data_IF_480665509838
#
_entry.id   IF_480665509838
#
_cell.length_a   1.000
_cell.length_b   1.000
_cell.length_c   1.000
_cell.angle_alpha   90.00
_cell.angle_beta   90.00
_cell.angle_gamma   90.00
#
_symmetry.space_group_name_H-M   'P 1'
#
loop_
_entity.id
_entity.type
_entity.pdbx_description
1 polymer ?
#
# COMPACT_ATOMS: atom_id res chain seq x y z
N UNK A 1 58.11 23.36 -15.71
CA UNK A 1 56.75 22.91 -14.23
C UNK A 1 56.01 22.52 -13.83
N UNK A 2 55.59 21.08 -14.62
CA UNK A 2 56.08 19.72 -14.06
C UNK A 2 55.32 20.01 -12.34
N UNK A 3 54.49 19.24 -11.59
CA UNK A 3 54.05 18.57 -10.87
C UNK A 3 52.26 18.75 -10.94
N UNK A 4 51.65 17.24 -10.64
CA UNK A 4 51.98 15.69 -10.78
C UNK A 4 50.68 14.92 -10.84
N UNK A 5 50.18 14.55 -11.47
CA UNK A 5 48.71 13.51 -11.72
C UNK A 5 49.55 12.48 -10.98
N UNK A 6 49.22 11.94 -9.85
CA UNK A 6 49.00 10.69 -9.26
C UNK A 6 48.15 9.67 -9.63
N UNK A 7 48.28 9.18 -10.30
CA UNK A 7 47.63 7.77 -10.48
C UNK A 7 47.38 6.67 -9.50
N UNK A 8 46.85 6.47 -8.72
CA UNK A 8 47.34 5.39 -7.73
C UNK A 8 46.50 3.97 -8.49
N UNK A 9 47.33 3.04 -8.63
CA UNK A 9 47.12 1.77 -9.29
C UNK A 9 46.26 1.26 -7.95
N UNK A 10 44.75 0.75 -8.63
CA UNK A 10 44.44 -0.41 -8.40
C UNK A 10 44.99 -1.69 -7.73
N UNK A 11 44.42 -2.06 -6.36
CA UNK A 11 44.85 -3.44 -6.06
C UNK A 11 44.09 -4.37 -7.04
N UNK A 12 44.33 -5.16 -7.71
CA UNK A 12 44.12 -6.42 -8.52
C UNK A 12 43.93 -7.22 -8.01
N UNK A 13 42.42 -8.12 -7.93
CA UNK A 13 42.29 -9.41 -7.35
C UNK A 13 43.00 -10.24 -7.61
N UNK A 14 44.03 -10.87 -6.69
CA UNK A 14 44.39 -12.14 -6.60
C UNK A 14 43.35 -13.24 -6.43
N UNK A 15 43.09 -14.42 -6.89
CA UNK A 15 42.08 -15.25 -6.97
C UNK A 15 42.71 -16.51 -5.74
N UNK A 16 41.96 -16.55 -4.61
CA UNK A 16 42.44 -17.75 -4.13
C UNK A 16 41.43 -19.02 -4.72
N UNK A 17 42.60 -19.87 -4.51
CA UNK A 17 42.25 -21.11 -4.63
C UNK A 17 40.76 -21.88 -4.59
N UNK A 18 40.86 -22.56 -6.31
CA UNK A 18 39.35 -23.17 -6.49
C UNK A 18 39.56 -24.48 -5.00
N UNK A 19 38.07 -24.20 -4.66
CA UNK A 19 37.73 -25.22 -4.18
C UNK A 19 37.16 -26.17 -4.30
N UNK A 20 37.90 -27.66 -3.92
CA UNK A 20 37.53 -28.72 -4.44
C UNK A 20 36.05 -29.12 -4.51
N UNK A 21 36.25 -29.98 -5.50
CA UNK A 21 34.14 -30.57 -5.52
C UNK A 21 34.29 -31.10 -4.60
N UNK A 22 33.72 -31.35 -3.32
CA UNK A 22 33.32 -32.45 -2.72
C UNK A 22 32.47 -33.38 -2.97
N UNK A 23 33.12 -34.55 -3.12
CA UNK A 23 32.12 -35.96 -3.81
C UNK A 23 31.06 -35.89 -2.98
N UNK A 24 29.93 -35.52 -2.67
CA UNK A 24 28.43 -35.58 -2.04
C UNK A 24 28.19 -37.20 -2.93
N UNK A 25 28.47 -38.31 -2.71
CA UNK A 25 27.67 -39.67 -2.33
C UNK A 25 26.52 -39.36 -3.18
N UNK A 26 26.04 -40.26 -3.79
CA UNK A 26 24.96 -40.47 -4.95
C UNK A 26 23.55 -40.92 -3.57
N UNK A 27 24.37 -41.31 -2.97
CA UNK A 27 23.18 -42.00 -1.50
C UNK A 27 23.11 -41.11 -0.55
N UNK A 28 23.67 -40.18 -0.30
CA UNK A 28 23.38 -38.56 0.59
C UNK A 28 22.52 -37.40 -0.07
N UNK A 29 22.38 -37.45 -1.31
CA UNK A 29 21.94 -36.55 -2.06
C UNK A 29 20.29 -36.99 -1.80
N UNK A 30 19.70 -38.37 -2.28
CA UNK A 30 18.92 -38.37 -1.82
C UNK A 30 18.27 -38.85 -0.36
N UNK A 31 19.03 -38.77 0.40
CA UNK A 31 18.62 -38.94 1.76
C UNK A 31 18.82 -37.45 2.20
N UNK A 32 18.89 -36.44 1.70
CA UNK A 32 18.70 -34.66 2.08
C UNK A 32 17.44 -34.54 1.05
N UNK A 33 17.03 -35.07 -0.46
CA UNK A 33 15.72 -34.80 -0.67
C UNK A 33 14.54 -35.29 0.12
N UNK A 34 14.88 -36.49 0.53
CA UNK A 34 13.30 -36.89 1.59
C UNK A 34 13.18 -35.77 2.58
N UNK A 35 14.00 -35.18 3.05
CA UNK A 35 13.57 -33.96 4.30
C UNK A 35 13.20 -32.74 3.91
N UNK A 36 13.78 -32.35 2.69
CA UNK A 36 13.14 -31.18 1.96
C UNK A 36 11.62 -31.71 1.05
N UNK A 37 11.47 -32.44 0.82
CA UNK A 37 9.91 -32.83 0.13
C UNK A 37 8.86 -32.93 1.33
N UNK A 38 8.91 -33.68 2.57
CA UNK A 38 8.41 -33.49 3.61
C UNK A 38 8.07 -32.00 4.08
N UNK A 39 8.51 -31.27 3.89
CA UNK A 39 8.48 -29.73 4.60
C UNK A 39 7.20 -29.26 3.91
N UNK A 40 6.77 -29.51 2.91
CA UNK A 40 5.88 -28.45 2.00
C UNK A 40 4.28 -28.65 2.15
N UNK A 41 3.63 -29.63 3.14
CA UNK A 41 2.67 -29.67 3.82
C UNK A 41 2.47 -29.08 4.96
N UNK A 42 3.60 -28.35 5.65
CA UNK A 42 3.10 -27.79 6.98
C UNK A 42 2.91 -26.43 7.61
N UNK A 43 2.62 -25.92 6.54
CA UNK A 43 1.43 -24.70 6.65
C UNK A 43 0.13 -24.42 5.31
N UNK A 44 -0.59 -24.34 5.39
CA UNK A 44 -1.10 -23.33 6.56
C UNK A 44 -2.50 -23.67 7.39
N UNK A 45 -2.26 -24.38 8.95
CA UNK A 45 -3.36 -24.38 9.58
C UNK A 45 -4.26 -22.87 9.68
N UNK A 46 -3.44 -21.93 9.55
CA UNK A 46 -4.64 -20.47 9.38
C UNK A 46 -5.05 -19.92 8.59
N UNK A 47 -5.23 -21.02 7.21
CA UNK A 47 -6.38 -20.57 6.37
C UNK A 47 -7.23 -21.64 6.45
N UNK A 48 -7.15 -22.69 7.24
CA UNK A 48 -8.12 -23.95 7.50
C UNK A 48 -9.14 -23.09 8.35
N UNK A 49 -9.19 -22.46 9.37
CA UNK A 49 -9.17 -22.21 10.48
C UNK A 49 -10.11 -20.59 10.16
N UNK A 50 -9.86 -20.09 9.02
CA UNK A 50 -11.31 -19.31 8.64
C UNK A 50 -12.99 -19.71 8.41
N UNK A 51 -13.25 -19.65 9.32
CA UNK A 51 -15.17 -19.78 9.93
C UNK A 51 -15.50 -19.25 8.59
N UNK A 52 -16.14 -19.40 7.09
CA UNK A 52 -17.00 -19.34 6.72
C UNK A 52 -18.14 -18.03 6.94
N UNK A 53 -18.50 -17.89 8.41
CA UNK A 53 -19.20 -16.80 8.50
C UNK A 53 -18.05 -15.32 8.93
N UNK A 54 -17.38 -15.51 9.13
CA UNK A 54 -15.99 -14.71 9.55
C UNK A 54 -15.53 -13.90 7.88
N UNK A 55 -15.44 -14.54 7.19
CA UNK A 55 -15.06 -13.89 5.82
C UNK A 55 -16.64 -13.62 5.09
N UNK A 56 -17.92 -14.08 5.37
CA UNK A 56 -19.14 -13.19 5.08
C UNK A 56 -19.47 -11.71 5.89
N UNK A 57 -18.65 -11.85 7.01
CA UNK A 57 -19.12 -10.40 8.08
C UNK A 57 -17.80 -9.61 7.70
N UNK A 58 -16.93 -10.02 7.08
CA UNK A 58 -15.60 -9.21 6.64
C UNK A 58 -16.00 -8.41 5.54
N UNK A 59 -16.49 -8.93 4.33
CA UNK A 59 -16.96 -9.01 3.06
C UNK A 59 -17.74 -7.88 3.30
N UNK A 60 -18.90 -8.04 3.93
CA UNK A 60 -20.42 -7.29 3.98
C UNK A 60 -19.96 -5.35 4.95
N UNK A 61 -18.67 -5.85 5.69
CA UNK A 61 -18.46 -4.70 6.39
C UNK A 61 -17.52 -3.73 5.43
N UNK A 62 -16.63 -4.64 4.31
CA UNK A 62 -15.67 -4.09 3.77
C UNK A 62 -16.72 -3.29 2.70
N UNK A 63 -17.80 -3.84 1.93
CA UNK A 63 -18.86 -3.09 1.08
C UNK A 63 -19.66 -2.18 1.50
N UNK A 64 -19.69 -2.12 3.06
CA UNK A 64 -20.30 -1.27 3.56
C UNK A 64 -19.22 0.00 4.00
N UNK A 65 -18.15 -0.07 4.41
CA UNK A 65 -17.01 0.92 4.45
C UNK A 65 -17.09 1.53 2.77
N UNK A 66 -16.74 0.52 1.94
CA UNK A 66 -16.53 1.12 0.68
C UNK A 66 -17.94 1.90 0.19
N UNK A 67 -18.78 1.75 0.04
CA UNK A 67 -19.95 2.32 -0.11
C UNK A 67 -20.60 3.59 0.73
N UNK A 68 -20.31 3.88 2.14
CA UNK A 68 -19.79 5.04 2.69
C UNK A 68 -18.82 6.06 2.35
N UNK A 69 -17.77 5.44 1.92
CA UNK A 69 -16.70 6.49 1.45
C UNK A 69 -17.19 6.97 0.67
N UNK A 70 -17.36 6.35 -0.81
CA UNK A 70 -18.03 6.68 -1.88
C UNK A 70 -19.03 8.30 -1.91
N UNK A 71 -19.87 7.69 -0.86
CA UNK A 71 -20.87 8.85 -0.51
C UNK A 71 -20.33 10.05 0.21
N UNK A 72 -19.38 9.52 0.87
CA UNK A 72 -18.98 11.06 1.95
C UNK A 72 -18.08 11.65 1.03
N UNK A 73 -17.00 10.81 0.22
CA UNK A 73 -16.38 11.70 -0.75
C UNK A 73 -16.94 12.78 -2.24
N UNK A 74 -17.86 12.16 -2.25
CA UNK A 74 -18.61 12.75 -3.60
C UNK A 74 -18.58 14.43 -3.66
N UNK A 75 -19.06 15.06 -4.72
CA UNK A 75 -18.33 14.59 -5.88
C UNK A 75 -16.74 14.22 -5.53
N UNK A 76 -16.26 13.39 -6.38
CA UNK A 76 -14.72 12.93 -6.29
C UNK A 76 -15.09 13.70 -8.08
N UNK A 77 -13.09 14.12 -8.12
CA UNK A 77 -12.43 14.67 -8.99
C UNK A 77 -12.64 13.92 -10.33
N UNK A 78 -12.62 14.09 -11.39
CA UNK A 78 -12.70 13.59 -12.96
C UNK A 78 -11.67 12.30 -12.86
N UNK A 79 -11.94 11.43 -13.24
CA UNK A 79 -11.19 10.32 -13.70
C UNK A 79 -10.68 9.77 -12.59
N UNK A 80 -10.91 10.21 -11.00
CA UNK A 80 -10.39 9.67 -9.71
C UNK A 80 -11.77 8.77 -9.04
N UNK A 81 -11.33 6.95 -8.54
CA UNK A 81 -11.92 6.39 -8.76
C UNK A 81 -11.67 5.89 -7.36
N UNK A 82 -12.82 5.39 -6.39
CA UNK A 82 -11.91 4.47 -4.99
C UNK A 82 -11.64 3.20 -5.81
N UNK A 83 -10.33 2.69 -5.02
CA UNK A 83 -9.83 1.24 -4.83
C UNK A 83 -10.15 0.69 -4.00
N UNK A 84 -10.93 -0.48 -3.85
CA UNK A 84 -11.52 -1.67 -3.15
C UNK A 84 -10.48 -1.84 -1.99
N UNK A 85 -9.08 -2.18 -2.89
CA UNK A 85 -8.21 -2.74 -2.57
C UNK A 85 -7.56 -1.81 -0.94
N UNK A 86 -7.55 -0.60 -1.34
CA UNK A 86 -7.15 0.29 -0.46
C UNK A 86 -8.29 0.36 0.66
N UNK A 87 -9.17 0.59 0.34
CA UNK A 87 -10.13 0.74 1.24
C UNK A 87 -9.80 -0.93 1.99
N UNK A 88 -9.96 -2.08 1.59
CA UNK A 88 -9.64 -2.73 2.42
C UNK A 88 -8.27 -2.61 3.53
N UNK A 89 -7.48 -2.22 2.82
CA UNK A 89 -6.66 -1.78 3.92
C UNK A 89 -7.07 -0.54 4.81
N UNK A 90 -7.44 0.47 4.29
CA UNK A 90 -7.98 1.76 5.63
C UNK A 90 -8.87 0.47 6.33
N UNK A 91 -9.75 0.16 6.10
CA UNK A 91 -10.55 -0.85 6.96
C UNK A 91 -10.23 -1.40 7.89
N UNK A 92 -8.62 -2.13 7.56
CA UNK A 92 -8.33 -3.20 8.74
C UNK A 92 -7.09 -2.31 9.18
N UNK A 93 -6.54 -1.27 9.06
CA UNK A 93 -6.17 0.10 10.01
C UNK A 93 -7.12 0.52 10.67
N UNK A 94 -7.56 0.97 10.50
CA UNK A 94 -8.58 1.62 11.20
C UNK A 94 -9.39 1.10 12.34
N UNK A 95 -9.54 -0.25 12.05
CA UNK A 95 -10.12 -1.59 13.19
C UNK A 95 -8.90 -1.70 13.60
N UNK A 96 -7.80 -1.85 13.94
CA UNK A 96 -6.67 -2.39 14.78
C UNK A 96 -6.65 -0.95 15.08
N UNK A 97 -6.17 0.37 14.83
CA UNK A 97 -6.34 1.63 15.76
C UNK A 97 -7.24 1.72 16.41
N UNK A 98 -8.75 2.18 16.02
CA UNK A 98 -9.90 2.58 16.95
C UNK A 98 -11.06 1.21 16.95
N UNK A 99 -10.32 0.48 18.29
CA UNK A 99 -11.27 -0.58 18.44
C UNK A 99 -12.71 -0.79 18.49
N UNK A 100 -13.39 0.76 18.97
CA UNK A 100 -14.92 0.85 18.64
C UNK A 100 -15.46 1.08 17.61
N UNK A 101 -14.34 1.16 15.95
CA UNK A 101 -14.72 1.53 14.93
C UNK A 101 -15.70 0.21 13.76
N UNK A 102 -15.93 -0.65 14.30
CA UNK A 102 -16.29 -1.72 13.47
C UNK A 102 -17.97 -1.35 13.74
N UNK A 103 -17.82 -1.42 15.63
CA UNK A 103 -19.32 -0.95 15.92
C UNK A 103 -20.31 0.14 15.24
N UNK A 104 -19.49 1.33 15.09
CA UNK A 104 -20.08 2.56 14.84
C UNK A 104 -20.07 2.86 13.06
N UNK A 105 -19.26 2.15 12.67
CA UNK A 105 -19.35 1.82 11.31
C UNK A 105 -20.11 0.94 10.91
N UNK A 106 -21.19 -0.65 11.43
CA UNK A 106 -22.24 -0.92 11.32
C UNK A 106 -23.30 -0.24 11.65
N UNK A 107 -23.19 0.50 12.61
CA UNK A 107 -24.69 1.20 13.45
C UNK A 107 -24.42 2.95 12.40
N UNK A 108 -23.40 2.97 11.53
CA UNK A 108 -23.43 4.33 10.15
C UNK A 108 -24.50 3.65 9.21
N UNK A 109 -25.39 5.08 8.78
CA UNK A 109 -26.28 4.88 7.90
C UNK A 109 -25.56 4.73 6.30
N UNK A 110 -25.62 3.81 5.47
CA UNK A 110 -25.83 3.80 4.12
C UNK A 110 -25.68 4.91 3.39
N UNK A 111 -26.25 5.44 3.86
CA UNK A 111 -26.96 7.16 2.74
C UNK A 111 -26.75 8.32 3.82
N UNK A 112 -25.51 8.89 4.61
CA UNK A 112 -25.33 9.84 5.24
C UNK A 112 -26.13 11.00 5.38
N UNK A 113 -26.92 11.37 5.77
CA UNK A 113 -27.42 12.92 5.97
C UNK A 113 -26.40 13.74 6.19
N UNK A 114 -26.98 15.39 6.04
CA UNK A 114 -26.32 16.86 6.26
C UNK A 114 -25.66 16.40 7.76
N UNK A 115 -26.60 16.11 9.11
CA UNK A 115 -25.79 15.47 10.38
C UNK A 115 -24.84 14.70 10.41
N UNK A 116 -25.07 13.28 9.71
CA UNK A 116 -24.06 12.56 9.66
C UNK A 116 -22.68 12.86 8.91
N UNK A 117 -22.64 13.33 8.02
CA UNK A 117 -21.47 13.80 7.63
C UNK A 117 -20.43 14.58 8.03
N UNK A 118 -21.33 15.36 9.02
CA UNK A 118 -20.63 16.25 9.89
C UNK A 118 -19.40 15.39 11.16
N UNK A 119 -20.05 14.20 10.90
CA UNK A 119 -19.80 12.96 12.79
C UNK A 119 -18.27 12.71 12.43
N UNK A 120 -17.50 12.71 13.48
CA UNK A 120 -16.21 12.38 14.30
C UNK A 120 -16.22 11.23 13.25
N UNK A 121 -16.79 10.03 13.11
CA UNK A 121 -16.60 9.31 12.23
C UNK A 121 -16.51 9.38 10.66
N UNK A 122 -17.71 10.10 10.09
CA UNK A 122 -17.44 10.52 8.75
C UNK A 122 -16.05 11.58 8.27
N UNK A 123 -15.69 12.24 9.24
CA UNK A 123 -14.39 12.92 9.53
C UNK A 123 -12.54 12.15 9.92
N UNK A 124 -12.82 10.84 10.70
CA UNK A 124 -12.29 10.23 10.15
C UNK A 124 -12.37 9.14 8.86
N UNK A 125 -13.11 8.66 8.83
CA UNK A 125 -13.06 8.00 7.09
C UNK A 125 -12.74 8.83 6.41
N UNK A 126 -13.27 10.34 6.36
CA UNK A 126 -12.74 11.37 5.63
C UNK A 126 -10.96 11.62 5.73
N UNK A 127 -10.72 11.69 6.95
CA UNK A 127 -8.92 12.07 6.53
C UNK A 127 -8.01 10.65 6.33
N UNK A 128 -8.59 9.56 6.74
CA UNK A 128 -8.16 8.24 6.28
C UNK A 128 -7.84 8.22 4.62
N UNK A 129 -8.98 8.18 3.56
CA UNK A 129 -9.01 8.65 2.45
C UNK A 129 -8.17 9.74 2.10
N UNK A 130 -8.24 10.76 2.79
CA UNK A 130 -7.19 11.96 2.03
C UNK A 130 -5.77 12.02 2.03
N UNK A 131 -5.43 11.58 3.80
CA UNK A 131 -4.26 11.16 3.58
C UNK A 131 -3.43 10.43 3.92
N UNK A 132 -3.91 8.74 3.35
CA UNK A 132 -3.33 7.60 3.40
C UNK A 132 -3.29 6.88 4.30
N UNK A 133 -3.25 7.53 5.29
CA UNK A 133 -2.33 7.21 7.06
C UNK A 133 -4.12 7.07 8.11
N UNK A 134 -3.05 6.26 8.74
CA UNK A 134 -4.04 6.11 10.22
C UNK A 134 -3.35 5.86 11.35
N UNK A 135 -3.71 7.03 12.40
CA UNK A 135 -2.70 6.23 13.33
C UNK A 135 -1.32 6.70 13.23
N UNK A 136 -0.32 5.67 12.95
CA UNK A 136 0.81 5.97 12.58
C UNK A 136 1.39 4.68 11.22
N UNK A 137 0.25 4.33 11.08
CA UNK A 137 0.71 3.48 9.43
C UNK A 137 0.41 4.52 8.35
N UNK A 138 1.74 4.03 7.27
CA UNK A 138 1.01 4.40 5.95
C UNK A 138 0.38 3.41 5.49
N UNK A 139 -0.62 3.46 5.30
CA UNK A 139 -1.82 2.98 4.39
C UNK A 139 -1.19 2.38 2.36
N UNK A 140 -1.66 3.95 2.27
CA UNK A 140 -1.32 4.46 0.78
C UNK A 140 -0.69 5.95 0.68
N UNK A 141 0.30 5.80 0.12
CA UNK A 141 0.76 6.97 -0.28
C UNK A 141 0.46 7.70 -1.68
N UNK A 142 0.58 7.05 -2.87
CA UNK A 142 0.44 7.27 -4.32
C UNK A 142 -1.14 7.84 -4.51
N UNK A 143 -1.91 7.17 -3.87
CA UNK A 143 -3.76 6.74 -3.75
C UNK A 143 -4.49 7.85 -2.88
N UNK A 144 -3.32 8.49 -1.86
CA UNK A 144 -3.89 9.13 -1.51
C UNK A 144 -4.91 10.41 -1.72
N UNK A 145 -5.90 10.50 -1.48
CA UNK A 145 -6.59 11.79 -1.96
C UNK A 145 -6.12 13.53 -2.58
N UNK A 146 -5.33 13.81 -1.41
CA UNK A 146 -4.84 15.22 -1.17
C UNK A 146 -3.87 15.38 -2.49
N UNK A 147 -3.27 13.90 -3.11
CA UNK A 147 -2.44 13.99 -4.12
C UNK A 147 -3.38 14.03 -5.53
N UNK A 148 -4.77 13.61 -5.40
CA UNK A 148 -5.52 13.24 -6.86
C UNK A 148 -6.20 14.72 -7.05
N UNK A 149 -6.26 15.48 -5.97
CA UNK A 149 -6.96 16.70 -6.13
C UNK A 149 -6.14 17.76 -6.62
N UNK A 150 -4.49 17.66 -6.58
CA UNK A 150 -3.81 18.38 -6.95
C UNK A 150 -3.00 17.71 -8.10
N UNK A 151 -3.32 16.50 -8.62
CA UNK A 151 -2.43 15.90 -9.69
C UNK A 151 -2.27 16.48 -11.21
N UNK A 152 -2.84 17.92 -11.38
CA UNK A 152 -2.91 18.49 -12.97
C UNK A 152 -1.71 19.74 -12.47
N UNK A 153 -1.66 19.72 -11.25
CA UNK A 153 -0.67 20.69 -11.12
C UNK A 153 0.94 20.26 -10.43
N UNK A 154 1.06 19.53 -9.19
CA UNK A 154 1.59 19.18 -8.59
C UNK A 154 1.96 17.13 -8.54
N UNK A 155 3.15 16.95 -8.59
CA UNK A 155 3.44 15.86 -8.91
C UNK A 155 3.39 14.95 -7.20
N UNK A 156 2.98 13.61 -7.14
CA UNK A 156 3.64 13.03 -5.77
C UNK A 156 4.94 13.48 -5.19
N UNK A 157 4.95 14.01 -4.53
CA UNK A 157 6.86 13.80 -3.78
C UNK A 157 7.69 12.46 -3.86
N UNK A 158 8.87 12.04 -4.83
CA UNK A 158 9.31 11.25 -5.13
C UNK A 158 9.15 10.83 -6.43
N UNK A 159 8.20 11.09 -7.15
CA UNK A 159 7.32 10.80 -8.57
C UNK A 159 7.90 11.81 -9.34
N UNK A 160 8.71 11.23 -10.42
CA UNK A 160 8.98 12.12 -11.63
C UNK A 160 7.58 12.31 -12.68
N UNK A 161 7.22 13.33 -12.82
CA UNK A 161 6.72 13.11 -14.00
C UNK A 161 6.88 14.53 -15.01
N UNK A 162 6.40 14.16 -16.11
CA UNK A 162 6.29 14.91 -17.38
C UNK A 162 8.00 15.04 -17.77
N UNK A 163 8.55 15.98 -18.82
CA UNK A 163 9.55 16.51 -19.06
C UNK A 163 9.99 17.47 -18.18
N UNK A 164 11.65 17.22 -18.09
CA UNK A 164 12.98 18.37 -17.17
C UNK A 164 12.61 19.53 -17.36
N UNK A 165 11.75 20.27 -16.60
CA UNK A 165 11.91 21.96 -16.63
C UNK A 165 10.21 22.23 -16.66
N UNK A 166 9.41 21.12 -16.83
CA UNK A 166 7.58 20.88 -17.34
C UNK A 166 7.16 21.77 -15.88
N UNK A 167 8.25 22.49 -14.77
CA UNK A 167 7.68 23.10 -13.57
C UNK A 167 7.72 24.24 -14.24
N UNK A 168 8.13 24.97 -15.13
CA UNK A 168 8.52 26.27 -15.40
C UNK A 168 7.24 26.58 -16.28
N UNK A 169 6.61 26.04 -16.54
CA UNK A 169 4.82 26.29 -17.36
C UNK A 169 3.74 26.70 -15.94
N UNK A 170 3.29 27.85 -16.48
CA UNK A 170 2.00 28.12 -15.95
C UNK A 170 0.94 26.62 -16.30
N UNK A 171 0.29 26.27 -14.74
CA UNK A 171 -0.43 25.15 -14.40
C UNK A 171 -1.60 25.47 -15.69
N UNK A 172 -1.89 24.46 -16.31
CA UNK A 172 -3.21 24.16 -16.83
C UNK A 172 -4.38 23.74 -15.97
N UNK A 173 -5.07 25.14 -15.38
CA UNK A 173 -6.74 24.57 -14.73
C UNK A 173 -7.66 23.86 -15.57
N UNK A 174 -7.80 22.51 -15.31
CA UNK A 174 -8.39 21.93 -16.08
C UNK A 174 -9.71 21.75 -15.21
N UNK A 175 -9.87 22.33 -14.44
CA UNK A 175 -11.25 22.57 -13.42
C UNK A 175 -12.04 24.22 -13.83
N UNK A 176 -13.19 23.91 -14.36
CA UNK A 176 -13.77 25.14 -15.44
C UNK A 176 -14.00 25.99 -13.47
N UNK A 177 -13.86 27.78 -14.03
CA UNK A 177 -13.85 28.05 -12.47
C UNK A 177 -15.29 28.18 -12.29
N UNK A 178 -15.74 26.94 -10.63
CA UNK A 178 -16.78 26.95 -10.11
C UNK A 178 -17.52 28.88 -10.10
#
# INVERSE_FOLDING_TARGET
MSSGVSSKSGPGPVPPKSLRPLSLGRRQFVRTQFLVAGGLLACPAALLNAQPGQVREAETRLSKFFAVSQKLLHPLPVDTHLDRRVAARLLAALNREYPSFPQQLDLFPDNPGEGEQHSPLARLIIAAWFLGIVGKELVTYERAMMYRLTSDVFPVRSYCVGEPGAWAKAPEMKFGRV
#
